data_IF_906483674367
#
_entry.id   IF_906483674367
#
_cell.length_a   1.000
_cell.length_b   1.000
_cell.length_c   1.000
_cell.angle_alpha   90.00
_cell.angle_beta   90.00
_cell.angle_gamma   90.00
#
_symmetry.space_group_name_H-M   'P 1'
#
loop_
_entity.id
_entity.type
_entity.pdbx_description
1 polymer ?
#
# COMPACT_ATOMS: atom_id res chain seq x y z
N UNK A 1 36.23 38.10 -0.45
CA UNK A 1 35.06 36.88 -0.84
C UNK A 1 35.31 35.44 -0.35
N UNK A 2 34.65 35.61 1.28
CA UNK A 2 34.90 34.55 2.03
C UNK A 2 33.35 33.16 2.19
N UNK A 3 33.73 32.06 1.32
CA UNK A 3 32.62 31.52 1.16
C UNK A 3 32.81 30.46 2.62
N UNK A 4 31.70 30.73 3.80
CA UNK A 4 31.51 29.87 4.57
C UNK A 4 29.87 30.20 4.78
N UNK A 5 29.38 28.87 4.79
CA UNK A 5 27.92 28.29 5.77
C UNK A 5 26.98 29.05 5.76
N UNK A 6 26.16 27.80 5.19
CA UNK A 6 24.62 27.82 5.26
C UNK A 6 23.70 27.23 5.95
N UNK A 7 24.91 26.60 7.50
CA UNK A 7 24.57 25.74 8.60
C UNK A 7 24.07 26.49 9.88
N UNK A 8 23.83 28.23 9.70
CA UNK A 8 23.23 28.79 10.64
C UNK A 8 21.91 28.80 10.98
N UNK A 9 21.18 28.43 9.62
CA UNK A 9 19.60 28.62 9.12
C UNK A 9 18.73 27.56 10.27
N UNK A 10 19.56 26.40 10.18
CA UNK A 10 18.89 24.92 10.94
C UNK A 10 18.81 25.39 12.56
N UNK A 11 19.83 25.28 13.05
CA UNK A 11 19.43 25.59 14.41
C UNK A 11 19.41 26.73 14.86
N UNK A 12 18.85 27.35 14.27
CA UNK A 12 17.94 28.44 14.57
C UNK A 12 16.40 28.36 14.19
N UNK A 13 16.19 27.13 13.14
CA UNK A 13 14.32 26.92 12.83
C UNK A 13 14.54 25.54 13.70
N UNK A 14 15.18 24.99 14.14
CA UNK A 14 15.03 24.02 15.55
C UNK A 14 14.83 24.62 16.82
N UNK A 15 15.30 25.65 17.16
CA UNK A 15 15.32 26.39 18.42
C UNK A 15 13.42 27.18 18.76
N UNK A 16 12.43 26.90 17.35
CA UNK A 16 11.20 27.59 17.36
C UNK A 16 10.32 26.44 17.86
N UNK A 17 10.60 25.40 18.03
CA UNK A 17 9.37 24.09 18.43
C UNK A 17 9.81 23.97 20.15
N UNK A 18 8.73 24.79 20.64
CA UNK A 18 8.49 24.46 22.12
C UNK A 18 7.86 23.22 22.45
N UNK A 19 8.39 22.41 22.47
CA UNK A 19 7.91 21.20 23.09
C UNK A 19 8.02 21.67 24.64
N UNK A 20 6.83 22.04 25.50
CA UNK A 20 5.98 22.16 26.37
C UNK A 20 6.40 20.74 26.62
N UNK A 21 7.75 20.74 27.86
CA UNK A 21 7.88 19.74 29.02
C UNK A 21 6.36 19.55 29.76
N UNK A 22 5.45 18.69 29.87
CA UNK A 22 4.44 18.57 30.51
C UNK A 22 4.78 17.03 31.23
N UNK A 23 4.90 17.29 32.57
CA UNK A 23 5.70 16.77 33.68
C UNK A 23 4.33 15.13 33.92
N UNK A 24 4.53 14.23 34.16
CA UNK A 24 3.43 12.94 35.23
C UNK A 24 3.14 13.38 36.03
N UNK A 25 2.02 13.22 36.79
CA UNK A 25 2.13 12.64 38.04
C UNK A 25 1.08 10.99 37.98
N UNK A 26 1.58 10.44 38.96
CA UNK A 26 1.46 8.70 39.55
C UNK A 26 -0.16 8.84 39.55
N UNK A 27 -0.79 7.51 38.98
CA UNK A 27 -1.36 6.91 39.62
C UNK A 27 -2.36 6.48 40.77
N UNK A 28 -3.66 6.17 41.07
CA UNK A 28 -4.15 4.89 40.70
C UNK A 28 -5.44 5.43 40.74
N UNK A 29 -6.45 4.53 40.04
CA UNK A 29 -7.45 4.40 40.47
C UNK A 29 -8.07 3.42 39.78
N UNK A 30 -8.76 2.12 40.59
CA UNK A 30 -9.69 0.52 39.57
C UNK A 30 -10.84 1.13 39.65
N UNK A 31 -11.49 0.46 38.67
CA UNK A 31 -12.82 0.68 38.44
C UNK A 31 -13.20 -0.52 37.96
N UNK A 32 -13.83 -1.61 38.58
CA UNK A 32 -14.39 -2.51 38.50
C UNK A 32 -15.54 -2.05 37.62
N UNK A 33 -16.02 -2.86 36.46
CA UNK A 33 -16.92 -2.69 36.33
C UNK A 33 -17.88 -4.14 35.14
N UNK A 34 -18.51 -4.50 35.93
CA UNK A 34 -19.47 -6.28 36.01
C UNK A 34 -19.81 -6.81 34.72
N UNK A 35 -19.66 -7.86 34.53
CA UNK A 35 -20.12 -8.93 33.72
C UNK A 35 -21.49 -8.47 32.89
N UNK A 36 -21.81 -8.22 31.34
CA UNK A 36 -22.61 -8.69 30.55
C UNK A 36 -22.58 -9.33 29.49
N UNK A 37 -22.58 -10.98 29.91
CA UNK A 37 -22.80 -11.59 28.35
C UNK A 37 -23.58 -11.08 27.64
N UNK A 38 -23.34 -11.18 26.55
CA UNK A 38 -24.40 -10.83 25.11
C UNK A 38 -23.66 -12.12 24.67
N UNK A 39 -24.44 -13.29 24.87
CA UNK A 39 -24.57 -14.39 23.61
C UNK A 39 -25.74 -14.27 22.40
N UNK A 40 -24.55 -13.72 21.65
CA UNK A 40 -25.29 -14.01 19.96
C UNK A 40 -25.10 -15.67 19.23
N UNK A 41 -25.65 -16.44 19.36
CA UNK A 41 -25.62 -17.72 18.96
C UNK A 41 -26.31 -16.85 16.88
N UNK A 42 -25.07 -16.94 16.18
CA UNK A 42 -25.70 -17.01 15.27
C UNK A 42 -24.50 -17.89 14.38
N UNK A 43 -24.82 -19.28 14.40
CA UNK A 43 -24.07 -20.06 14.11
C UNK A 43 -24.39 -20.45 12.71
N UNK A 44 -23.25 -19.38 11.73
CA UNK A 44 -23.33 -19.64 10.70
C UNK A 44 -21.86 -20.29 10.83
N UNK A 45 -21.88 -21.85 10.20
CA UNK A 45 -20.36 -22.31 9.74
C UNK A 45 -20.16 -22.11 8.02
N UNK A 46 -19.49 -21.16 7.78
CA UNK A 46 -18.78 -21.70 6.89
C UNK A 46 -17.44 -22.67 6.80
N UNK A 47 -17.57 -23.73 6.80
CA UNK A 47 -16.42 -25.32 6.94
C UNK A 47 -15.27 -24.49 6.78
N UNK A 48 -14.13 -24.80 7.84
CA UNK A 48 -12.93 -24.76 8.12
C UNK A 48 -12.34 -25.39 6.35
N UNK A 49 -12.25 -24.07 6.23
CA UNK A 49 -11.27 -23.59 5.06
C UNK A 49 -10.20 -22.71 5.44
N UNK A 50 -8.92 -23.60 5.38
CA UNK A 50 -8.02 -22.71 5.82
C UNK A 50 -8.37 -21.38 4.87
N UNK A 51 -7.82 -20.51 5.79
CA UNK A 51 -8.38 -18.92 4.77
C UNK A 51 -6.82 -18.72 4.03
N UNK A 52 -7.22 -19.09 3.05
CA UNK A 52 -6.37 -19.13 1.46
C UNK A 52 -6.59 -17.60 1.99
N UNK A 53 -5.88 -16.48 2.59
CA UNK A 53 -5.85 -15.21 3.21
C UNK A 53 -5.79 -14.37 1.49
N UNK A 54 -6.98 -13.89 1.29
CA UNK A 54 -6.61 -13.65 -0.02
C UNK A 54 -5.81 -12.33 0.15
N UNK A 55 -4.70 -12.34 -0.25
CA UNK A 55 -4.40 -10.96 0.13
C UNK A 55 -4.18 -10.07 -1.08
N UNK A 56 -4.58 -8.48 -1.11
CA UNK A 56 -4.89 -7.54 -2.30
C UNK A 56 -3.68 -7.88 -3.44
N UNK A 57 -4.27 -7.47 -4.79
CA UNK A 57 -3.00 -7.30 -5.67
C UNK A 57 -3.19 -8.30 -6.54
N UNK A 58 -2.67 -8.23 -7.90
CA UNK A 58 -2.77 -9.39 -8.62
C UNK A 58 -1.83 -10.62 -8.24
N UNK A 59 -1.98 -11.79 -8.89
CA UNK A 59 -1.55 -12.96 -8.56
C UNK A 59 0.25 -12.98 -8.59
N UNK A 60 0.57 -11.82 -9.19
CA UNK A 60 2.64 -11.91 -8.90
C UNK A 60 2.67 -11.07 -7.41
N UNK A 61 1.54 -9.68 -7.45
CA UNK A 61 2.12 -9.52 -5.51
C UNK A 61 1.56 -10.32 -4.74
N UNK A 62 0.33 -11.30 -5.14
CA UNK A 62 0.50 -12.54 -3.95
C UNK A 62 1.64 -13.35 -3.47
N UNK A 63 1.95 -13.72 -4.55
CA UNK A 63 3.25 -14.78 -4.89
C UNK A 63 4.33 -13.57 -4.36
N UNK A 64 4.34 -12.43 -4.40
CA UNK A 64 5.59 -12.14 -3.23
C UNK A 64 5.34 -11.82 -1.79
N UNK A 65 3.94 -11.60 -1.85
CA UNK A 65 3.54 -11.31 -0.36
C UNK A 65 3.66 -12.81 0.66
N UNK A 66 3.64 -14.06 -0.29
CA UNK A 66 3.61 -15.54 0.48
C UNK A 66 5.14 -15.60 0.82
N UNK A 67 6.01 -14.94 0.16
CA UNK A 67 7.58 -15.36 0.43
C UNK A 67 8.05 -13.94 1.05
N UNK A 68 7.41 -13.48 1.87
CA UNK A 68 7.86 -11.84 2.28
C UNK A 68 8.82 -12.15 3.24
N UNK A 69 8.16 -13.00 4.24
CA UNK A 69 9.19 -12.97 5.45
C UNK A 69 11.16 -13.52 4.92
N UNK A 70 11.20 -13.95 3.69
CA UNK A 70 12.72 -14.15 3.32
C UNK A 70 12.91 -13.20 2.27
N UNK A 71 12.07 -12.39 1.52
CA UNK A 71 12.56 -11.30 0.76
C UNK A 71 13.63 -10.64 0.96
N UNK A 72 14.39 -10.74 0.28
CA UNK A 72 15.59 -9.88 -0.14
C UNK A 72 15.13 -8.60 -0.28
N UNK A 73 15.76 -7.29 0.45
CA UNK A 73 15.40 -6.31 -0.48
C UNK A 73 17.15 -5.26 -0.26
N UNK A 74 17.93 -6.17 -0.02
CA UNK A 74 19.61 -5.38 -0.05
C UNK A 74 20.05 -6.19 -1.73
N UNK A 75 20.31 -5.18 -2.16
CA UNK A 75 20.33 -5.63 -4.34
C UNK A 75 19.51 -5.23 -5.20
N UNK A 76 18.35 -4.30 -4.37
CA UNK A 76 17.44 -4.31 -5.24
C UNK A 76 16.72 -4.89 -6.04
N UNK A 77 16.57 -6.14 -5.65
CA UNK A 77 15.26 -6.71 -6.28
C UNK A 77 14.07 -6.61 -5.50
N UNK A 78 13.28 -5.73 -5.03
CA UNK A 78 12.43 -4.53 -4.88
C UNK A 78 11.87 -3.91 -6.11
N UNK A 79 12.81 -3.70 -6.59
CA UNK A 79 13.32 -2.86 -7.92
C UNK A 79 12.86 -3.94 -8.70
N UNK A 80 13.40 -5.04 -9.38
CA UNK A 80 13.19 -5.91 -10.25
C UNK A 80 11.28 -6.64 -9.73
N UNK A 81 10.97 -6.48 -8.88
CA UNK A 81 9.33 -6.46 -8.59
C UNK A 81 8.62 -5.83 -9.24
N UNK A 82 9.02 -4.44 -8.88
CA UNK A 82 8.33 -2.94 -9.45
C UNK A 82 8.39 -3.18 -10.85
N UNK A 83 9.25 -3.36 -11.79
CA UNK A 83 9.97 -3.14 -12.87
C UNK A 83 8.97 -4.39 -13.77
N UNK A 84 8.90 -6.05 -12.99
CA UNK A 84 7.91 -6.95 -12.92
C UNK A 84 6.67 -6.66 -13.24
N UNK A 85 6.12 -6.19 -12.42
CA UNK A 85 5.09 -5.94 -12.16
C UNK A 85 4.26 -4.98 -12.96
N UNK A 86 4.86 -3.62 -13.19
CA UNK A 86 4.73 -2.65 -14.65
C UNK A 86 4.36 -2.87 -16.22
N UNK A 87 5.35 -4.15 -16.03
CA UNK A 87 5.69 -5.26 -17.29
C UNK A 87 4.14 -5.86 -17.13
N UNK A 88 3.85 -6.34 -16.46
CA UNK A 88 2.39 -7.07 -16.00
C UNK A 88 1.33 -6.14 -16.27
N UNK A 89 1.56 -5.19 -15.55
CA UNK A 89 0.63 -4.17 -15.54
C UNK A 89 -0.15 -3.15 -17.35
N UNK A 90 1.02 -3.15 -18.03
CA UNK A 90 0.81 -2.63 -18.86
C UNK A 90 0.34 -3.65 -20.29
N UNK A 91 0.50 -5.39 -19.89
CA UNK A 91 -0.09 -6.13 -20.58
C UNK A 91 -1.76 -6.51 -20.57
N UNK A 92 -1.69 -5.95 -18.86
CA UNK A 92 -3.35 -6.45 -18.52
C UNK A 92 -3.99 -5.34 -17.40
N UNK A 93 -4.22 -4.01 -17.93
CA UNK A 93 -4.74 -3.63 -16.58
C UNK A 93 -5.62 -3.74 -15.87
N UNK A 94 -6.71 -4.45 -16.37
CA UNK A 94 -7.97 -4.93 -16.06
C UNK A 94 -7.74 -5.35 -14.34
N UNK A 95 -6.88 -6.39 -14.21
CA UNK A 95 -6.01 -7.19 -13.47
C UNK A 95 -5.80 -6.95 -12.33
N UNK A 96 -5.78 -5.36 -12.42
CA UNK A 96 -5.04 -4.46 -11.23
C UNK A 96 -5.46 -3.63 -10.18
N UNK A 97 -6.86 -3.72 -10.17
CA UNK A 97 -7.55 -2.80 -9.46
C UNK A 97 -7.30 -2.75 -8.05
N UNK A 98 -6.60 -3.91 -7.46
CA UNK A 98 -6.45 -3.78 -5.70
C UNK A 98 -4.89 -3.78 -6.04
N UNK A 99 -3.70 -3.66 -6.85
CA UNK A 99 -2.89 -3.35 -7.07
C UNK A 99 -2.36 -2.26 -5.93
N UNK A 100 -2.66 -1.22 -6.28
CA UNK A 100 -2.37 -0.03 -4.98
C UNK A 100 -1.96 -0.33 -3.39
N UNK A 101 -3.32 -0.99 -3.23
CA UNK A 101 -3.39 -1.80 -1.82
C UNK A 101 -2.58 -2.31 -1.55
N UNK A 102 -2.41 -3.83 -2.47
CA UNK A 102 -1.15 -4.54 -2.51
C UNK A 102 0.43 -4.12 -2.08
N UNK A 103 0.39 -3.05 -2.74
CA UNK A 103 1.90 -2.69 -2.42
C UNK A 103 1.86 -1.37 -1.13
N UNK A 104 1.00 -1.05 -1.06
CA UNK A 104 0.61 -1.01 0.52
C UNK A 104 0.81 -1.31 1.72
N UNK A 105 0.14 -2.83 1.73
CA UNK A 105 0.17 -3.63 2.79
C UNK A 105 1.67 -4.75 2.48
N UNK A 106 2.29 -4.55 1.16
CA UNK A 106 3.75 -5.14 1.45
C UNK A 106 4.34 -4.13 1.80
N UNK A 107 4.55 -2.69 1.61
CA UNK A 107 5.42 -1.99 2.19
C UNK A 107 5.13 -1.65 3.85
N UNK A 108 4.06 -1.62 4.30
CA UNK A 108 3.37 -1.91 5.52
C UNK A 108 4.30 -3.41 6.47
N UNK A 109 4.05 -4.42 5.84
CA UNK A 109 4.83 -5.46 6.40
C UNK A 109 6.11 -5.48 6.35
N UNK A 110 6.87 -5.01 5.17
CA UNK A 110 8.46 -4.45 5.26
C UNK A 110 8.90 -3.69 6.87
N UNK A 111 7.83 -2.57 6.58
CA UNK A 111 8.18 -1.68 8.44
C UNK A 111 8.00 -2.17 9.35
N UNK A 112 7.18 -3.45 9.27
CA UNK A 112 7.10 -4.10 11.07
C UNK A 112 8.20 -5.36 10.95
N UNK A 113 9.01 -5.48 9.81
CA UNK A 113 10.67 -6.77 9.94
C UNK A 113 10.76 -6.46 11.16
N UNK A 114 11.04 -7.19 11.59
CA UNK A 114 12.64 -7.26 12.74
C UNK A 114 13.64 -7.01 12.23
N UNK A 115 14.22 -5.97 12.25
CA UNK A 115 15.45 -5.23 11.95
C UNK A 115 16.84 -6.92 12.05
N UNK A 116 17.48 -6.61 10.96
CA UNK A 116 18.43 -7.98 10.89
C UNK A 116 19.65 -6.59 9.78
N UNK A 117 20.74 -6.86 10.23
CA UNK A 117 22.14 -6.72 9.89
C UNK A 117 22.40 -6.96 8.12
N UNK A 118 21.95 -7.98 7.69
CA UNK A 118 21.40 -8.43 6.36
C UNK A 118 20.57 -7.36 5.60
N UNK A 119 19.56 -6.59 6.30
CA UNK A 119 18.42 -6.49 5.55
C UNK A 119 18.43 -4.86 5.65
N UNK A 120 19.45 -4.11 5.42
CA UNK A 120 19.07 -2.39 5.54
C UNK A 120 18.79 -1.81 4.87
N UNK A 121 18.61 -2.37 3.72
CA UNK A 121 17.47 -1.82 2.47
C UNK A 121 16.29 -1.93 2.54
N UNK A 122 15.38 -2.74 3.83
CA UNK A 122 13.98 -2.39 4.15
C UNK A 122 12.90 -1.13 4.02
N UNK A 123 14.06 -0.07 4.38
CA UNK A 123 13.45 1.25 4.33
C UNK A 123 13.17 2.02 3.08
N UNK A 124 14.47 1.44 2.04
CA UNK A 124 14.44 1.61 0.75
C UNK A 124 13.37 1.39 -0.07
N UNK A 125 12.85 -0.15 0.22
CA UNK A 125 11.70 -0.98 -0.58
C UNK A 125 10.34 -0.96 0.38
N UNK A 126 10.07 0.23 1.36
CA UNK A 126 9.09 0.44 1.62
C UNK A 126 8.74 1.53 0.77
N UNK A 127 9.41 2.78 0.83
CA UNK A 127 9.59 3.79 -0.03
C UNK A 127 9.20 3.62 -1.13
N UNK A 128 9.47 2.62 -2.21
CA UNK A 128 9.59 2.23 -3.16
C UNK A 128 8.18 1.61 -3.41
N UNK A 129 8.01 1.15 -2.85
CA UNK A 129 6.55 -0.41 -2.46
C UNK A 129 5.56 1.10 -2.82
N UNK A 130 5.47 2.19 -1.53
CA UNK A 130 4.69 3.51 -1.24
C UNK A 130 4.50 4.11 -2.69
N UNK A 131 5.60 4.72 -3.05
CA UNK A 131 5.44 5.38 -3.96
C UNK A 131 4.68 4.43 -5.50
N UNK A 132 5.08 3.65 -5.26
CA UNK A 132 4.79 2.43 -6.88
C UNK A 132 2.66 2.53 -6.35
N UNK A 133 2.72 2.10 -4.98
CA UNK A 133 0.92 2.42 -4.65
C UNK A 133 0.40 3.52 -5.22
N UNK A 134 1.30 4.39 -5.05
CA UNK A 134 0.56 6.24 -5.81
C UNK A 134 0.28 6.44 -7.13
N UNK A 135 1.39 5.63 -7.31
CA UNK A 135 1.71 5.85 -8.93
C UNK A 135 -0.02 4.90 -9.82
N UNK A 136 -0.27 3.57 -9.25
CA UNK A 136 -1.20 2.74 -9.51
C UNK A 136 -2.38 3.64 -8.92
N UNK A 137 -2.66 3.95 -8.28
CA UNK A 137 -3.86 4.78 -7.87
C UNK A 137 -4.26 5.77 -8.76
N UNK A 138 -2.94 6.74 -8.89
CA UNK A 138 -2.82 7.60 -9.67
C UNK A 138 -3.30 7.35 -11.31
N UNK A 139 -3.03 6.23 -11.53
CA UNK A 139 -3.10 6.04 -13.06
C UNK A 139 -4.29 5.45 -13.42
N UNK A 140 -4.87 4.68 -12.59
CA UNK A 140 -6.06 3.85 -12.17
C UNK A 140 -7.38 4.76 -12.17
N UNK A 141 -7.45 5.39 -11.36
CA UNK A 141 -8.37 6.91 -11.34
C UNK A 141 -8.58 7.55 -12.51
N UNK A 142 -7.85 8.19 -13.47
CA UNK A 142 -7.51 8.37 -14.29
C UNK A 142 -8.00 7.45 -16.13
N UNK A 143 -8.14 6.43 -16.22
CA UNK A 143 -8.69 5.67 -16.90
C UNK A 143 -9.98 5.52 -16.28
N UNK A 144 -10.95 6.34 -17.60
CA UNK A 144 -12.25 6.26 -17.27
C UNK A 144 -12.65 4.67 -17.91
N UNK A 145 -13.35 4.32 -17.48
CA UNK A 145 -13.78 2.81 -17.39
C UNK A 145 -14.57 2.80 -19.00
N UNK A 146 -14.20 1.83 -19.87
CA UNK A 146 -14.69 2.09 -21.17
C UNK A 146 -16.15 1.92 -20.94
N UNK A 147 -16.54 3.18 -21.59
CA UNK A 147 -18.28 2.82 -22.10
C UNK A 147 -18.43 1.33 -22.03
N UNK A 148 -19.71 1.40 -21.18
CA UNK A 148 -20.10 -0.08 -21.21
C UNK A 148 -20.73 -1.03 -22.76
N UNK A 149 -20.72 -2.03 -23.41
CA UNK A 149 -21.41 -2.87 -24.41
C UNK A 149 -22.70 -2.06 -24.51
N UNK A 150 -23.23 -1.16 -24.15
CA UNK A 150 -23.99 -0.24 -24.45
C UNK A 150 -24.46 0.53 -25.04
N UNK A 151 -23.01 1.22 -25.39
CA UNK A 151 -23.35 2.30 -26.00
C UNK A 151 -23.15 2.37 -27.65
N UNK A 152 -22.76 1.24 -28.16
CA UNK A 152 -22.55 0.42 -29.57
C UNK A 152 -24.00 0.30 -30.41
N UNK A 153 -24.92 1.09 -30.38
CA UNK A 153 -25.78 1.58 -31.20
C UNK A 153 -26.32 2.27 -31.97
N UNK A 154 -25.39 3.51 -31.97
CA UNK A 154 -25.65 4.61 -32.84
C UNK A 154 -24.19 5.31 -33.39
N UNK A 155 -23.31 4.25 -33.62
CA UNK A 155 -22.89 4.50 -34.93
C UNK A 155 -22.78 3.79 -36.15
N UNK A 156 -23.62 3.42 -36.18
CA UNK A 156 -23.43 2.47 -37.32
C UNK A 156 -24.78 2.91 -38.58
N UNK A 157 -24.72 3.97 -38.32
CA UNK A 157 -25.73 5.09 -39.45
C UNK A 157 -25.27 6.13 -40.36
N UNK A 158 -24.24 5.87 -41.16
CA UNK A 158 -23.85 6.83 -41.99
C UNK A 158 -22.85 6.32 -43.04
N UNK A 159 -23.59 5.36 -43.39
CA UNK A 159 -22.91 4.77 -44.97
C UNK A 159 -23.99 3.62 -45.96
N UNK A 160 -24.77 4.27 -46.06
CA UNK A 160 -25.60 3.60 -47.47
C UNK A 160 -27.29 4.94 -47.28
N UNK A 161 -26.71 5.62 -48.37
CA UNK A 161 -27.43 5.97 -49.66
C UNK A 161 -26.28 7.18 -50.71
N UNK A 162 -26.50 6.96 -51.34
CA UNK A 162 -26.87 5.91 -52.98
C UNK A 162 -26.33 6.26 -54.10
N UNK A 163 -26.43 5.74 -54.65
CA UNK A 163 -25.43 5.59 -56.02
C UNK A 163 -25.58 6.56 -57.02
#
# INVERSE_FOLDING_TARGET
>A
MDPNHPESELCTLLGQMNLATESYPAEPEVIMVDDTSCDSDASSDPGFMTPELRYNGCAYLQALRAQLDSYPTTGGEYLEAIFTHREILSSYPGAHQLCAQGFSDLAYALEQRAWRADREADTEAVVAFRHEAWMIASTLIYRPASPSADTIKEFTVVCSQGA
#
